data_IF_248636443203
#
_entry.id   IF_248636443203
#
_cell.length_a   1.000
_cell.length_b   1.000
_cell.length_c   1.000
_cell.angle_alpha   90.00
_cell.angle_beta   90.00
_cell.angle_gamma   90.00
#
_symmetry.space_group_name_H-M   'P 1'
#
loop_
_entity.id
_entity.type
_entity.pdbx_description
1 polymer ?
#
# COMPACT_ATOMS: atom_id res chain seq x y z
N UNK A 1 12.55 13.03 11.62
CA UNK A 1 12.45 14.28 10.18
C UNK A 1 11.82 13.21 9.00
N UNK A 2 10.86 12.78 8.74
CA UNK A 2 10.18 12.51 8.06
C UNK A 2 9.84 13.31 6.33
N UNK A 3 11.33 13.41 5.77
CA UNK A 3 11.06 14.52 4.82
C UNK A 3 10.65 13.73 3.20
N UNK A 4 9.53 13.50 3.63
CA UNK A 4 8.95 12.71 2.52
C UNK A 4 8.24 13.55 1.41
N UNK A 5 8.65 14.64 1.01
CA UNK A 5 8.65 15.98 0.14
C UNK A 5 10.07 16.20 -0.74
N UNK A 6 9.34 15.49 -2.11
CA UNK A 6 9.97 16.07 -3.39
C UNK A 6 11.12 14.67 -3.59
N UNK A 7 10.56 13.86 -3.61
CA UNK A 7 11.06 12.45 -5.07
C UNK A 7 10.75 12.43 -6.27
N UNK A 8 11.44 13.79 -7.20
CA UNK A 8 11.06 13.35 -8.63
C UNK A 8 10.87 12.33 -9.50
N UNK A 9 9.69 12.38 -9.98
CA UNK A 9 9.08 11.52 -10.99
C UNK A 9 9.90 11.24 -12.16
N UNK A 10 10.59 9.66 -12.22
CA UNK A 10 10.59 9.30 -12.60
C UNK A 10 10.44 8.76 -14.17
N UNK A 11 10.94 9.23 -15.54
CA UNK A 11 10.43 9.75 -16.79
C UNK A 11 9.66 8.07 -17.41
N UNK A 12 9.46 6.83 -16.57
CA UNK A 12 8.94 5.54 -16.98
C UNK A 12 7.41 5.53 -16.24
N UNK A 13 7.61 6.42 -15.69
CA UNK A 13 5.49 6.62 -15.40
C UNK A 13 4.69 6.92 -16.50
N UNK A 14 5.27 7.49 -17.41
CA UNK A 14 4.98 7.61 -18.31
C UNK A 14 3.91 6.63 -19.85
N UNK A 15 4.49 5.27 -19.13
CA UNK A 15 4.53 4.19 -19.88
C UNK A 15 3.23 3.20 -19.42
N UNK A 16 2.91 3.05 -18.22
CA UNK A 16 2.15 2.01 -17.77
C UNK A 16 0.39 2.83 -17.44
N UNK A 17 -0.31 2.79 -18.34
CA UNK A 17 -1.93 2.99 -18.41
C UNK A 17 -2.52 3.63 -17.52
N UNK A 18 -2.71 4.76 -17.77
CA UNK A 18 -3.29 5.83 -17.73
C UNK A 18 -4.65 5.56 -17.35
N UNK A 19 -5.31 4.40 -17.21
CA UNK A 19 -6.59 3.50 -16.77
C UNK A 19 -7.25 3.09 -15.93
N UNK A 20 -6.67 3.50 -14.50
CA UNK A 20 -7.03 2.74 -13.37
C UNK A 20 -7.15 3.28 -12.10
N UNK A 21 -7.06 4.58 -12.24
CA UNK A 21 -7.46 5.55 -10.91
C UNK A 21 -8.24 5.83 -11.43
N UNK A 22 -9.68 4.48 -10.34
CA UNK A 22 -10.86 5.08 -9.83
C UNK A 22 -10.92 5.55 -8.22
N UNK A 23 -10.87 6.49 -7.95
CA UNK A 23 -10.55 6.43 -6.77
C UNK A 23 -11.82 6.79 -6.14
N UNK A 24 -12.17 6.02 -5.22
CA UNK A 24 -13.28 5.93 -4.56
C UNK A 24 -13.08 6.55 -2.99
N UNK A 25 -13.85 7.47 -2.69
CA UNK A 25 -13.83 7.88 -1.30
C UNK A 25 -13.57 6.99 -0.03
N UNK A 26 -14.10 5.45 -0.21
CA UNK A 26 -13.72 4.38 0.58
C UNK A 26 -12.11 3.85 0.51
N UNK A 27 -11.42 4.11 -0.20
CA UNK A 27 -9.95 3.97 -0.79
C UNK A 27 -9.32 4.66 -0.04
N UNK A 28 -9.68 5.85 0.29
CA UNK A 28 -8.95 7.03 0.50
C UNK A 28 -8.87 6.70 2.55
N UNK A 29 -10.42 6.67 2.99
CA UNK A 29 -10.46 6.53 4.16
C UNK A 29 -10.01 5.23 4.27
N UNK A 30 -10.14 4.38 3.67
CA UNK A 30 -9.52 2.91 4.29
C UNK A 30 -7.42 3.05 4.18
N UNK A 31 -6.87 3.97 3.17
CA UNK A 31 -5.82 3.79 3.59
C UNK A 31 -5.58 5.10 4.81
N UNK A 32 -6.11 5.48 5.51
CA UNK A 32 -6.05 6.25 6.54
C UNK A 32 -6.15 5.00 7.76
N UNK A 33 -7.37 4.57 8.08
CA UNK A 33 -7.09 3.39 8.69
C UNK A 33 -5.93 2.52 9.09
N UNK A 34 -5.33 2.41 7.65
CA UNK A 34 -3.93 1.32 7.47
C UNK A 34 -2.89 2.06 8.40
N UNK A 35 -2.63 3.37 8.07
CA UNK A 35 -1.83 4.23 9.07
C UNK A 35 -1.97 4.36 10.35
N UNK A 36 -2.68 4.22 10.73
CA UNK A 36 -3.35 4.45 12.42
C UNK A 36 -3.25 3.34 12.88
N UNK A 37 -3.21 2.13 11.65
CA UNK A 37 -3.00 1.12 12.51
C UNK A 37 -4.85 0.06 12.94
N UNK A 38 -6.17 0.60 12.39
CA UNK A 38 -7.18 0.39 12.56
C UNK A 38 -7.29 -1.26 11.91
N UNK A 39 -7.06 -2.12 12.77
CA UNK A 39 -7.39 -3.44 11.90
C UNK A 39 -8.88 -3.89 11.75
N UNK A 40 -9.60 -3.53 12.95
CA UNK A 40 -11.25 -3.75 12.81
C UNK A 40 -11.31 -3.07 11.62
N UNK A 41 -11.21 -1.61 11.69
CA UNK A 41 -11.78 -0.94 10.56
C UNK A 41 -11.57 -1.75 8.92
N UNK A 42 -9.95 -2.07 8.86
CA UNK A 42 -9.45 -2.68 7.72
C UNK A 42 -9.76 -3.88 7.36
N UNK A 43 -10.40 -4.55 8.54
CA UNK A 43 -10.50 -5.87 8.30
C UNK A 43 -12.10 -5.92 7.73
N UNK A 44 -13.01 -4.80 8.39
CA UNK A 44 -14.53 -4.73 7.94
C UNK A 44 -14.25 -4.03 6.33
N UNK A 45 -13.54 -2.86 5.83
CA UNK A 45 -13.65 -1.90 4.80
C UNK A 45 -13.94 -3.65 3.77
N UNK A 46 -12.49 -4.34 4.12
CA UNK A 46 -11.91 -5.64 3.14
C UNK A 46 -13.23 -6.65 3.07
N UNK A 47 -13.64 -6.95 4.52
CA UNK A 47 -14.68 -8.00 4.60
C UNK A 47 -16.18 -7.54 3.92
N UNK A 48 -16.29 -6.12 3.50
CA UNK A 48 -17.70 -5.41 2.83
C UNK A 48 -17.07 -5.35 1.54
N UNK A 49 -16.39 -5.76 0.96
CA UNK A 49 -15.75 -5.60 -0.47
C UNK A 49 -15.65 -4.17 -0.78
N UNK A 50 -15.51 -3.02 -0.57
CA UNK A 50 -16.10 -1.58 -0.64
C UNK A 50 -14.21 -0.85 -0.98
N UNK A 51 -13.23 -2.07 -1.04
CA UNK A 51 -12.37 -1.19 -1.27
C UNK A 51 -11.47 -2.28 -2.08
N UNK A 52 -10.41 -2.40 -3.08
CA UNK A 52 -9.75 -3.03 -3.69
C UNK A 52 -7.82 -3.07 -3.00
N UNK A 53 -7.69 -3.91 -2.98
CA UNK A 53 -6.19 -3.99 -2.10
C UNK A 53 -5.33 -3.73 -3.05
N UNK A 54 -5.38 -3.73 -4.01
CA UNK A 54 -4.09 -3.32 -5.26
C UNK A 54 -3.87 -2.10 -5.66
N UNK A 55 -5.10 -1.21 -5.36
CA UNK A 55 -5.09 0.08 -5.80
C UNK A 55 -4.06 1.11 -5.53
N UNK A 56 -3.20 1.27 -6.44
CA UNK A 56 -2.38 2.68 -6.30
C UNK A 56 -2.77 3.91 -5.67
N UNK A 57 -2.40 4.22 -4.22
CA UNK A 57 -2.87 5.41 -4.00
C UNK A 57 -2.18 7.00 -4.76
N UNK A 58 -2.58 7.65 -4.43
CA UNK A 58 -1.95 9.22 -4.68
C UNK A 58 -0.74 9.39 -4.33
N UNK A 59 0.18 8.57 -3.44
CA UNK A 59 1.20 8.49 -2.97
C UNK A 59 1.72 7.18 -3.94
N UNK A 60 1.78 6.62 -5.05
CA UNK A 60 2.00 5.99 -5.77
C UNK A 60 2.33 4.52 -5.24
N UNK A 61 1.74 4.55 -3.95
CA UNK A 61 2.05 3.07 -3.17
C UNK A 61 0.40 2.53 -2.93
N UNK A 62 0.60 0.99 -2.53
CA UNK A 62 -0.70 0.48 -2.67
C UNK A 62 -0.72 0.40 -1.33
N UNK A 63 -1.98 -0.33 -0.74
CA UNK A 63 -2.56 -0.99 0.86
C UNK A 63 -0.94 -1.55 1.34
N UNK A 64 -1.12 -2.58 0.66
CA UNK A 64 0.54 -3.42 1.15
C UNK A 64 1.86 -2.70 1.41
N UNK A 65 2.51 -1.57 0.76
CA UNK A 65 3.71 -0.89 1.38
C UNK A 65 3.39 0.06 1.81
N UNK A 66 2.43 0.83 2.26
CA UNK A 66 1.77 1.49 3.41
C UNK A 66 1.81 0.89 4.43
N UNK A 67 1.08 -0.26 4.92
CA UNK A 67 1.29 -1.27 5.95
C UNK A 67 2.68 -1.62 6.21
N UNK A 68 3.52 -1.73 5.86
CA UNK A 68 4.96 -2.03 4.82
C UNK A 68 5.73 -1.08 5.30
N UNK A 69 5.97 0.25 5.08
CA UNK A 69 6.13 1.41 6.09
C UNK A 69 5.74 2.18 6.91
N UNK A 70 4.77 1.69 7.44
CA UNK A 70 4.32 1.95 8.86
C UNK A 70 4.51 1.19 9.90
N UNK A 71 5.14 -0.12 9.19
CA UNK A 71 5.96 -1.67 10.60
C UNK A 71 4.43 -1.95 11.04
N UNK A 72 3.56 -1.95 10.87
CA UNK A 72 2.30 -2.10 11.29
C UNK A 72 2.44 -3.70 10.87
N UNK A 73 2.54 -5.02 11.18
CA UNK A 73 2.84 -6.18 10.89
C UNK A 73 1.86 -6.76 10.75
N UNK A 74 0.46 -6.54 11.49
CA UNK A 74 -0.82 -7.18 11.88
C UNK A 74 -1.59 -6.63 10.73
N UNK A 75 -1.36 -4.94 10.29
CA UNK A 75 -2.02 -5.12 8.88
C UNK A 75 -1.33 -5.77 7.85
N UNK A 76 -0.43 -6.03 7.36
CA UNK A 76 0.58 -6.81 6.94
C UNK A 76 -0.40 -8.58 6.18
N UNK A 77 -0.09 -8.69 7.79
CA UNK A 77 -0.74 -9.97 8.02
C UNK A 77 -2.11 -10.43 7.19
N UNK A 78 -3.08 -9.47 7.74
CA UNK A 78 -3.90 -8.71 7.51
C UNK A 78 -4.42 -8.89 5.99
N UNK A 79 -3.66 -7.98 5.30
CA UNK A 79 -4.31 -7.76 4.06
C UNK A 79 -3.29 -9.00 2.89
N UNK A 80 -2.85 -9.39 3.35
CA UNK A 80 -1.94 -10.85 2.60
C UNK A 80 -2.97 -11.75 3.00
N UNK A 81 -3.46 -12.47 3.92
CA UNK A 81 -4.64 -13.16 4.31
C UNK A 81 -5.99 -12.61 3.69
N UNK A 82 -6.46 -11.64 3.31
CA UNK A 82 -7.44 -11.95 2.75
C UNK A 82 -6.68 -11.51 0.92
N UNK A 83 -5.83 -11.97 0.66
CA UNK A 83 -5.59 -12.05 -1.08
C UNK A 83 -4.82 -10.45 -1.79
N UNK A 84 -4.02 -10.02 -0.88
CA UNK A 84 -3.31 -9.06 -1.60
C UNK A 84 -2.39 -9.08 -2.34
N UNK A 85 -2.18 -8.66 -3.74
CA UNK A 85 -1.21 -9.10 -4.36
C UNK A 85 0.26 -8.38 -3.73
N UNK A 86 0.87 -9.55 -3.18
CA UNK A 86 2.47 -9.13 -2.88
C UNK A 86 3.57 -8.68 -3.90
N UNK A 87 3.27 -8.78 -4.80
CA UNK A 87 4.14 -8.73 -6.33
C UNK A 87 3.77 -7.53 -7.06
N UNK A 88 2.41 -6.82 -6.01
CA UNK A 88 2.06 -5.23 -6.32
C UNK A 88 3.12 -4.09 -6.51
N UNK A 89 3.63 -4.03 -7.59
CA UNK A 89 4.44 -3.08 -7.83
C UNK A 89 3.68 -1.58 -7.50
N UNK A 90 4.71 -0.53 -6.80
CA UNK A 90 4.43 0.65 -6.45
C UNK A 90 4.48 1.56 -8.16
N UNK A 91 4.52 2.47 -7.75
CA UNK A 91 4.82 3.62 -9.13
C UNK A 91 6.50 3.65 -9.51
N UNK A 92 7.64 3.56 -8.36
CA UNK A 92 8.51 3.22 -8.27
C UNK A 92 9.33 1.97 -9.18
N UNK A 93 8.23 1.00 -9.19
CA UNK A 93 8.23 -0.48 -9.70
C UNK A 93 8.73 -1.31 -8.54
N UNK A 94 9.11 -0.97 -7.19
CA UNK A 94 9.23 -1.29 -5.91
C UNK A 94 8.41 -2.59 -5.93
N UNK A 95 8.39 -3.51 -4.92
CA UNK A 95 7.44 -4.59 -4.45
C UNK A 95 7.49 -3.94 -2.62
N UNK A 96 6.42 -4.89 -2.11
CA UNK A 96 6.06 -4.29 -0.47
C UNK A 96 7.69 -4.87 0.06
N UNK A 97 8.12 -6.24 -0.60
CA UNK A 97 9.35 -6.98 0.14
C UNK A 97 10.55 -5.95 -0.45
N UNK A 98 10.68 -5.01 -1.35
CA UNK A 98 11.43 -4.09 -1.36
C UNK A 98 11.55 -3.41 -0.29
N UNK A 99 10.44 -2.45 -0.02
CA UNK A 99 10.46 -1.49 1.20
C UNK A 99 10.66 -2.35 2.26
N UNK A 100 9.97 -3.48 2.85
CA UNK A 100 10.33 -4.28 4.13
C UNK A 100 12.07 -3.92 4.06
N UNK A 101 12.70 -4.76 3.14
CA UNK A 101 14.08 -4.67 3.34
C UNK A 101 14.52 -3.25 3.45
N UNK A 102 14.38 -2.24 2.67
CA UNK A 102 15.14 -1.03 3.08
C UNK A 102 15.15 -0.35 4.71
N UNK A 103 13.88 -0.71 5.46
CA UNK A 103 13.37 -0.08 6.46
C UNK A 103 13.83 -0.82 7.41
N UNK A 104 14.50 -2.27 7.22
CA UNK A 104 14.93 -3.06 8.18
C UNK A 104 13.41 -4.42 8.73
N UNK A 105 12.75 -4.19 8.32
CA UNK A 105 11.22 -4.41 9.19
C UNK A 105 11.72 -6.18 7.66
N UNK A 106 12.97 -7.25 8.35
CA UNK A 106 13.24 -8.36 7.76
C UNK A 106 12.18 -9.35 8.38
N UNK A 107 11.24 -8.76 9.26
CA UNK A 107 10.11 -10.20 9.84
C UNK A 107 9.24 -9.82 8.88
N UNK A 108 8.76 -8.70 7.98
CA UNK A 108 7.93 -8.83 7.33
C UNK A 108 8.10 -9.68 5.75
N UNK A 109 9.69 -10.36 5.59
CA UNK A 109 10.50 -11.15 4.05
C UNK A 109 10.26 -12.36 4.38
N UNK A 110 10.11 -12.95 5.72
CA UNK A 110 9.96 -14.50 6.15
C UNK A 110 8.94 -15.06 6.04
#
# INVERSE_FOLDING_TARGET
MKDYCLARVPRYAQRLRAARTVHFPNDIVFQDHIREGDLEQVGRFIRARKVTLDTIYPSGMAALHEAVLTGNLDCVKLLVRYGADIHQRDENGWTPLHMACSDGYASIAR
#
